data_IF_774330072933
#
_entry.id   IF_774330072933
#
_cell.length_a   1.000
_cell.length_b   1.000
_cell.length_c   1.000
_cell.angle_alpha   90.00
_cell.angle_beta   90.00
_cell.angle_gamma   90.00
#
_symmetry.space_group_name_H-M   'P 1'
#
loop_
_entity.id
_entity.type
_entity.pdbx_description
1 polymer ?
#
# COMPACT_ATOMS: atom_id res chain seq x y z
N UNK A 1 -25.37 -10.22 13.17
CA UNK A 1 -24.69 -11.64 13.31
C UNK A 1 -24.64 -11.53 14.98
N UNK A 2 -24.77 -12.91 15.28
CA UNK A 2 -25.22 -13.57 16.99
C UNK A 2 -24.19 -13.83 17.58
N UNK A 3 -22.84 -14.17 16.50
CA UNK A 3 -21.39 -14.69 17.45
C UNK A 3 -21.03 -13.43 18.42
N UNK A 4 -20.17 -13.84 19.35
CA UNK A 4 -19.71 -12.63 20.54
C UNK A 4 -18.54 -12.05 19.20
N UNK A 5 -18.77 -10.48 19.84
CA UNK A 5 -17.82 -9.77 18.69
C UNK A 5 -17.20 -9.00 20.03
N UNK A 6 -16.30 -9.84 20.97
CA UNK A 6 -15.27 -9.77 21.82
C UNK A 6 -13.95 -8.57 21.22
N UNK A 7 -14.30 -7.65 21.98
CA UNK A 7 -13.00 -6.63 21.73
C UNK A 7 -11.72 -7.01 22.14
N UNK A 8 -10.48 -6.52 21.81
CA UNK A 8 -9.07 -6.80 22.38
C UNK A 8 -8.80 -5.65 22.31
N UNK A 9 -7.38 -5.27 22.97
CA UNK A 9 -6.81 -4.27 22.59
C UNK A 9 -5.26 -4.51 23.21
N UNK A 10 -4.30 -3.91 23.22
CA UNK A 10 -2.90 -3.42 23.47
C UNK A 10 -2.95 -2.51 24.83
N UNK A 11 -2.26 -2.55 25.72
CA UNK A 11 -2.03 -1.89 26.92
C UNK A 11 -0.12 -1.77 27.25
N UNK A 12 0.06 -0.88 28.11
CA UNK A 12 1.55 -1.18 28.86
C UNK A 12 1.87 -2.61 29.13
N UNK A 13 1.06 -3.56 29.68
CA UNK A 13 0.69 -4.95 30.08
C UNK A 13 1.28 -6.27 28.89
N UNK A 14 0.42 -5.31 27.88
CA UNK A 14 0.70 -6.35 26.77
C UNK A 14 0.47 -5.26 25.47
N UNK A 15 1.91 -4.88 25.00
CA UNK A 15 2.13 -4.13 24.14
C UNK A 15 1.57 -4.67 22.65
N UNK A 16 1.63 -3.37 21.70
CA UNK A 16 2.12 -3.69 20.29
C UNK A 16 2.17 -2.43 19.77
N UNK A 17 3.91 -2.51 19.28
CA UNK A 17 4.30 -0.96 18.90
C UNK A 17 3.72 -1.08 17.38
N UNK A 18 3.77 -1.95 16.39
CA UNK A 18 3.17 -1.87 15.13
C UNK A 18 2.21 -1.48 14.45
N UNK A 19 1.19 -1.69 14.99
CA UNK A 19 -0.63 -1.43 15.29
C UNK A 19 -0.80 -0.09 16.12
N UNK A 20 -0.12 -0.07 17.05
CA UNK A 20 -0.21 1.19 17.59
C UNK A 20 0.59 2.53 16.96
N UNK A 21 2.09 2.46 16.25
CA UNK A 21 2.83 2.91 15.51
C UNK A 21 2.01 3.36 14.07
N UNK A 22 1.34 2.42 13.40
CA UNK A 22 1.16 2.29 12.70
C UNK A 22 -0.39 3.07 12.43
N UNK A 23 -1.31 3.17 13.41
CA UNK A 23 -2.47 4.23 13.96
C UNK A 23 -2.22 5.40 14.05
N UNK A 24 -0.84 5.47 14.41
CA UNK A 24 -0.36 7.11 14.33
C UNK A 24 -0.08 7.35 13.46
N UNK A 25 0.50 6.72 12.45
CA UNK A 25 0.81 7.26 10.96
C UNK A 25 -0.57 7.54 10.29
N UNK A 26 -1.31 6.45 10.52
CA UNK A 26 -2.73 6.83 9.73
C UNK A 26 -3.20 8.45 10.41
N UNK A 27 -3.46 8.69 11.68
CA UNK A 27 -3.94 9.73 12.29
C UNK A 27 -3.19 10.81 11.58
N UNK A 28 -1.65 11.22 11.82
CA UNK A 28 -1.19 11.86 11.69
C UNK A 28 -1.02 12.52 9.92
N UNK A 29 -1.66 11.07 9.17
CA UNK A 29 -1.44 11.68 7.73
C UNK A 29 -2.88 12.04 7.43
N UNK A 30 -3.42 11.54 7.85
CA UNK A 30 -5.19 12.25 8.00
C UNK A 30 -5.48 13.26 8.60
N UNK A 31 -4.67 13.94 9.45
CA UNK A 31 -4.73 15.14 9.90
C UNK A 31 -4.41 16.35 9.28
N UNK A 32 -3.48 15.98 8.09
CA UNK A 32 -2.70 17.15 6.94
C UNK A 32 -3.80 16.53 6.01
N UNK A 33 -4.66 16.05 5.72
CA UNK A 33 -5.99 16.41 4.72
C UNK A 33 -7.47 16.95 5.24
N UNK A 34 -7.29 16.86 6.76
CA UNK A 34 -8.50 17.23 7.28
C UNK A 34 -8.20 18.97 7.51
N UNK A 35 -6.83 19.16 8.00
CA UNK A 35 -6.57 20.90 8.01
C UNK A 35 -6.26 21.50 6.51
N UNK A 36 -6.35 20.47 5.40
CA UNK A 36 -6.19 21.09 3.93
C UNK A 36 -7.81 21.42 4.03
N UNK A 37 -8.45 20.83 4.25
CA UNK A 37 -9.95 20.81 3.89
C UNK A 37 -10.64 21.64 4.93
N UNK A 38 -10.12 22.17 5.61
CA UNK A 38 -10.60 23.21 6.83
C UNK A 38 -11.16 23.20 7.63
N UNK A 39 -11.09 21.68 8.17
CA UNK A 39 -11.63 21.49 9.69
C UNK A 39 -10.16 21.17 10.46
N UNK A 40 -9.97 22.37 11.08
CA UNK A 40 -8.91 22.55 12.01
C UNK A 40 -8.99 21.93 12.91
N UNK A 41 -10.09 21.54 13.67
CA UNK A 41 -10.13 21.25 14.87
C UNK A 41 -10.04 19.51 14.78
N UNK A 42 -10.52 19.08 14.39
CA UNK A 42 -10.54 17.46 13.75
C UNK A 42 -9.10 16.75 13.35
N UNK A 43 -8.35 18.08 12.44
CA UNK A 43 -6.91 17.78 12.34
C UNK A 43 -6.30 17.47 13.37
N UNK A 44 -6.62 18.77 14.95
CA UNK A 44 -6.01 18.85 15.76
C UNK A 44 -5.87 17.44 16.95
N UNK A 45 -7.10 16.89 16.40
CA UNK A 45 -7.94 15.93 17.42
C UNK A 45 -7.20 14.68 16.71
N UNK A 46 -6.92 14.58 15.55
CA UNK A 46 -6.24 13.11 15.27
C UNK A 46 -5.00 13.59 15.27
N UNK A 47 -4.37 14.66 15.33
CA UNK A 47 -2.38 14.65 15.73
C UNK A 47 -2.51 14.76 17.01
N UNK A 48 -2.92 15.10 17.83
CA UNK A 48 -2.65 15.02 19.47
C UNK A 48 -3.05 13.36 19.52
N UNK A 49 -3.83 12.69 18.75
CA UNK A 49 -4.12 11.00 19.58
C UNK A 49 -2.83 10.25 18.54
N UNK A 50 -2.00 10.72 17.31
CA UNK A 50 -1.11 10.18 16.77
C UNK A 50 0.04 10.07 17.34
N UNK A 51 0.10 11.82 18.76
CA UNK A 51 1.76 11.69 19.31
C UNK A 51 1.77 10.90 20.41
N UNK A 52 0.35 10.43 21.00
CA UNK A 52 0.06 9.73 22.67
C UNK A 52 0.17 8.37 21.79
N UNK A 53 0.10 7.56 21.02
CA UNK A 53 -0.24 6.30 19.72
C UNK A 53 1.75 6.36 19.84
N UNK A 54 2.05 7.11 19.22
CA UNK A 54 3.66 7.05 18.90
C UNK A 54 4.23 6.38 19.96
N UNK A 55 3.94 7.74 20.87
CA UNK A 55 4.66 7.52 22.50
C UNK A 55 4.55 6.15 22.73
N UNK A 56 3.28 5.50 23.10
CA UNK A 56 2.98 4.01 23.79
C UNK A 56 3.63 2.90 22.63
N UNK A 57 3.87 3.21 21.91
CA UNK A 57 4.70 2.53 20.54
C UNK A 57 5.63 1.99 21.18
N UNK A 58 6.73 3.62 21.27
CA UNK A 58 7.96 3.67 21.13
C UNK A 58 8.45 3.16 22.78
N UNK A 59 7.42 3.50 23.83
CA UNK A 59 7.89 3.16 25.06
C UNK A 59 7.59 1.82 25.25
N UNK A 60 6.42 1.36 25.13
CA UNK A 60 5.96 0.34 25.38
C UNK A 60 6.42 -1.16 24.16
N UNK A 61 7.48 -1.20 24.17
CA UNK A 61 8.06 -2.38 23.14
C UNK A 61 7.59 -3.74 22.92
N UNK A 62 6.70 -4.29 22.25
CA UNK A 62 6.39 -5.47 22.10
C UNK A 62 5.42 -6.01 20.54
N UNK A 63 5.35 -7.44 20.66
CA UNK A 63 4.27 -7.52 19.32
C UNK A 63 2.98 -7.67 19.57
N UNK A 64 2.05 -7.20 18.96
CA UNK A 64 0.99 -7.21 19.20
C UNK A 64 0.19 -8.03 19.09
N UNK A 65 0.52 -9.09 18.24
CA UNK A 65 0.15 -10.77 18.21
C UNK A 65 0.18 -11.42 19.13
N UNK A 66 1.52 -11.02 19.80
CA UNK A 66 1.81 -11.65 21.17
C UNK A 66 1.04 -11.25 22.42
N UNK A 67 0.54 -10.32 21.88
CA UNK A 67 -0.43 -9.57 23.22
C UNK A 67 -2.09 -9.86 22.82
N UNK A 68 -2.50 -9.83 21.67
CA UNK A 68 -3.65 -10.41 21.18
C UNK A 68 -3.45 -11.58 20.68
N UNK A 69 -2.99 -12.94 20.53
CA UNK A 69 -2.92 -14.03 19.92
C UNK A 69 -3.86 -14.45 19.27
N UNK A 70 -5.27 -14.20 19.44
CA UNK A 70 -6.29 -14.74 18.22
C UNK A 70 -5.76 -14.38 16.72
N UNK A 71 -4.82 -13.11 16.61
CA UNK A 71 -4.90 -12.24 15.40
C UNK A 71 -3.58 -13.04 14.59
N UNK A 72 -2.71 -14.09 15.04
CA UNK A 72 -1.72 -14.64 14.60
C UNK A 72 -2.09 -15.53 13.53
N UNK A 73 -3.48 -16.31 13.68
CA UNK A 73 -3.69 -16.87 12.11
C UNK A 73 -4.42 -15.81 11.22
N UNK A 74 -4.17 -14.40 11.13
CA UNK A 74 -4.97 -13.84 10.07
C UNK A 74 -4.27 -12.69 9.80
N UNK A 75 -3.43 -11.85 10.57
CA UNK A 75 -2.58 -10.74 10.36
C UNK A 75 -1.40 -11.00 11.32
N UNK A 76 -0.54 -12.29 11.33
CA UNK A 76 0.82 -12.17 12.16
C UNK A 76 1.63 -11.11 12.07
N UNK A 77 2.07 -10.43 12.87
CA UNK A 77 3.19 -9.26 13.07
C UNK A 77 5.07 -10.69 12.45
N UNK A 78 4.93 -10.29 11.09
CA UNK A 78 5.86 -11.27 10.68
C UNK A 78 7.45 -10.30 10.30
N UNK A 79 7.46 -9.06 9.96
CA UNK A 79 8.48 -8.10 9.72
C UNK A 79 8.72 -7.38 11.19
N UNK A 80 8.45 -7.51 12.31
CA UNK A 80 8.06 -7.02 13.64
C UNK A 80 7.02 -5.47 13.74
N UNK A 81 7.97 -4.51 13.87
CA UNK A 81 7.62 -2.97 14.51
C UNK A 81 7.97 -1.92 14.33
N UNK A 82 9.48 -2.37 13.92
CA UNK A 82 10.46 -1.17 13.66
C UNK A 82 10.31 -0.42 12.92
N UNK A 83 10.00 -1.13 11.18
CA UNK A 83 9.54 -0.05 10.60
C UNK A 83 8.52 0.82 10.48
N UNK A 84 7.30 -0.28 11.31
CA UNK A 84 6.53 0.91 11.87
C UNK A 84 6.53 1.80 12.50
N UNK A 85 7.41 2.28 13.44
CA UNK A 85 8.22 3.30 14.50
C UNK A 85 8.96 4.49 13.42
N UNK A 86 9.70 4.01 12.34
CA UNK A 86 10.36 4.79 11.70
C UNK A 86 9.32 5.50 10.79
N UNK A 87 8.48 4.43 10.06
CA UNK A 87 7.28 5.19 9.46
C UNK A 87 6.37 6.16 9.76
N UNK A 88 5.64 5.90 11.24
CA UNK A 88 5.05 6.84 12.43
C UNK A 88 5.68 8.03 12.19
N UNK A 89 7.25 7.89 12.99
CA UNK A 89 8.16 9.14 13.24
C UNK A 89 7.97 9.87 11.93
N UNK A 90 8.30 9.45 10.68
CA UNK A 90 8.20 10.38 9.58
C UNK A 90 6.54 10.92 9.04
N UNK A 91 5.65 10.50 9.16
CA UNK A 91 4.65 11.18 9.04
C UNK A 91 4.26 12.32 10.34
N UNK A 92 4.50 11.66 11.43
CA UNK A 92 4.58 12.52 12.27
C UNK A 92 5.76 14.26 11.85
N UNK A 93 6.76 14.21 12.10
CA UNK A 93 7.52 14.73 11.29
C UNK A 93 6.99 15.88 10.28
N UNK A 94 5.84 14.61 9.20
CA UNK A 94 5.56 15.95 7.94
C UNK A 94 4.48 16.87 8.77
N UNK A 95 3.30 15.92 9.77
CA UNK A 95 1.89 16.32 10.12
C UNK A 95 2.43 17.33 11.14
N UNK A 96 3.34 17.54 11.63
CA UNK A 96 3.78 18.51 12.53
C UNK A 96 4.84 19.37 12.60
N UNK A 97 5.57 19.22 11.70
CA UNK A 97 7.05 19.87 11.44
C UNK A 97 7.95 19.58 12.52
N UNK A 98 8.00 19.14 13.25
CA UNK A 98 9.33 19.11 14.76
C UNK A 98 10.08 18.09 14.03
N UNK A 99 11.24 18.58 14.94
CA UNK A 99 12.64 17.86 14.56
C UNK A 99 12.70 16.44 15.48
N UNK A 100 11.76 16.53 16.20
CA UNK A 100 12.31 15.09 17.13
C UNK A 100 11.64 13.94 16.62
N UNK A 101 10.92 14.18 15.46
CA UNK A 101 10.42 12.80 15.16
C UNK A 101 11.72 12.73 13.90
N UNK A 102 11.81 13.58 13.22
CA UNK A 102 12.98 13.48 12.35
C UNK A 102 14.40 12.70 12.63
N UNK A 103 14.79 13.34 13.69
CA UNK A 103 15.80 13.20 14.43
C UNK A 103 15.75 12.01 15.42
N UNK A 104 14.28 11.07 15.41
CA UNK A 104 14.06 9.71 16.01
C UNK A 104 14.31 8.41 14.68
N UNK A 105 13.48 9.12 13.73
CA UNK A 105 13.42 8.21 12.62
C UNK A 105 14.89 8.19 11.57
N UNK A 106 15.99 9.20 11.76
CA UNK A 106 17.15 9.47 11.34
C UNK A 106 17.87 8.47 12.01
N UNK A 107 17.98 8.93 12.96
CA UNK A 107 19.01 8.20 14.31
C UNK A 107 19.17 7.09 14.69
N UNK A 108 17.61 6.14 14.09
CA UNK A 108 17.30 4.47 14.47
C UNK A 108 17.56 3.94 13.76
N UNK A 109 17.60 4.32 12.06
CA UNK A 109 17.35 4.14 10.65
C UNK A 109 17.89 2.79 10.28
N UNK A 110 19.36 2.59 11.05
CA UNK A 110 19.95 2.01 11.07
C UNK A 110 19.84 0.30 11.82
N UNK A 111 19.49 1.34 13.13
CA UNK A 111 19.55 -0.32 14.19
C UNK A 111 17.86 -1.16 13.82
N UNK A 112 17.28 -0.18 13.57
CA UNK A 112 15.59 -0.59 12.84
C UNK A 112 15.73 -1.04 11.86
N UNK A 113 16.88 -1.07 10.97
CA UNK A 113 16.63 -1.83 9.49
C UNK A 113 16.34 -0.51 8.16
N UNK A 114 15.91 0.72 8.29
CA UNK A 114 15.59 1.12 7.50
C UNK A 114 16.54 1.54 6.25
N UNK A 115 17.81 1.75 7.04
CA UNK A 115 19.40 1.51 5.63
C UNK A 115 19.44 0.34 5.63
N UNK A 116 19.19 -0.71 6.51
CA UNK A 116 19.70 -1.90 6.25
C UNK A 116 19.32 -2.78 4.12
N UNK A 117 18.56 -4.06 4.86
CA UNK A 117 18.52 -4.87 3.40
C UNK A 117 17.45 -4.00 2.25
N UNK A 118 17.74 -4.13 1.43
CA UNK A 118 16.60 -3.62 0.25
C UNK A 118 15.77 -5.12 0.09
N UNK A 119 14.29 -3.66 -0.10
CA UNK A 119 13.14 -5.03 -0.02
C UNK A 119 12.80 -4.88 -1.31
N UNK A 120 11.73 -5.85 -1.70
CA UNK A 120 11.07 -5.80 -2.85
C UNK A 120 9.20 -6.05 -2.50
N UNK A 121 8.88 -5.42 -1.32
CA UNK A 121 7.53 -5.76 -0.70
C UNK A 121 7.36 -4.62 -0.10
N UNK A 122 6.07 -3.83 -0.38
CA UNK A 122 5.33 -2.70 0.55
C UNK A 122 3.91 -3.38 0.85
N UNK A 123 3.41 -4.01 2.52
CA UNK A 123 2.36 -4.22 2.17
C UNK A 123 1.61 -4.11 3.63
N UNK A 124 0.55 -4.02 4.11
CA UNK A 124 0.11 -4.37 5.59
C UNK A 124 1.12 -4.21 6.68
N UNK A 125 2.16 -5.64 6.60
CA UNK A 125 2.91 -5.64 7.30
C UNK A 125 4.38 -5.00 7.21
N UNK A 126 4.76 -4.51 6.06
CA UNK A 126 6.38 -4.58 5.76
C UNK A 126 6.10 -2.76 5.32
N UNK A 127 6.73 -1.89 6.23
CA UNK A 127 6.73 -0.65 5.71
C UNK A 127 8.02 -0.02 5.21
N UNK A 128 9.04 -0.75 5.03
CA UNK A 128 10.52 -0.85 4.61
C UNK A 128 10.68 0.00 3.13
N UNK A 129 9.71 -0.12 2.15
CA UNK A 129 9.99 0.31 0.63
C UNK A 129 8.89 1.49 0.70
N UNK A 130 7.65 1.70 1.82
CA UNK A 130 6.83 3.09 1.74
C UNK A 130 8.03 4.22 2.45
N UNK A 131 8.35 3.92 3.86
CA UNK A 131 9.75 4.51 4.84
C UNK A 131 10.57 5.08 3.71
N UNK A 132 11.07 4.34 2.94
CA UNK A 132 12.21 4.98 2.37
C UNK A 132 11.70 5.78 1.10
N UNK A 133 10.96 5.78 0.62
CA UNK A 133 10.16 6.61 -0.80
C UNK A 133 10.00 8.09 0.15
N UNK A 134 9.16 7.51 1.26
CA UNK A 134 8.83 8.71 1.95
C UNK A 134 9.96 9.86 2.67
N UNK A 135 11.19 9.33 3.00
CA UNK A 135 12.27 9.76 3.38
C UNK A 135 12.74 10.71 2.42
N UNK A 136 13.16 9.91 1.23
CA UNK A 136 13.57 10.49 -0.19
C UNK A 136 12.70 12.06 -0.48
N UNK A 137 11.71 12.59 -0.13
CA UNK A 137 10.86 13.59 0.13
C UNK A 137 11.62 14.16 0.82
N UNK A 138 11.99 13.97 2.08
CA UNK A 138 13.02 15.13 2.63
C UNK A 138 14.31 15.49 1.94
N UNK A 139 14.21 15.22 0.84
CA UNK A 139 15.30 15.75 -0.11
C UNK A 139 14.64 16.89 -0.96
N UNK A 140 13.34 16.77 -1.43
CA UNK A 140 13.03 17.78 -1.92
C UNK A 140 12.51 18.70 -1.43
N UNK A 141 11.96 18.43 0.24
CA UNK A 141 12.23 19.60 1.16
C UNK A 141 13.61 20.55 0.89
N UNK A 142 14.36 20.42 1.23
CA UNK A 142 15.69 20.60 1.24
C UNK A 142 16.23 21.45 -0.09
N UNK A 143 15.97 20.76 -0.72
CA UNK A 143 15.77 21.52 -2.26
C UNK A 143 15.08 22.72 -2.08
N UNK A 144 13.84 22.60 -1.94
CA UNK A 144 12.83 23.64 -1.63
C UNK A 144 13.26 24.53 -0.42
N UNK A 145 14.03 24.43 0.46
CA UNK A 145 14.51 25.46 1.49
C UNK A 145 13.62 25.27 2.87
N UNK A 146 12.60 24.16 2.86
CA UNK A 146 12.08 23.92 3.64
C UNK A 146 12.16 23.16 4.83
N UNK A 147 13.35 22.18 4.59
CA UNK A 147 14.14 21.36 5.46
C UNK A 147 15.31 21.86 5.52
N UNK A 148 16.25 21.86 6.39
CA UNK A 148 17.89 21.86 6.38
C UNK A 148 18.48 20.43 7.46
N UNK A 149 18.93 19.74 6.38
CA UNK A 149 19.32 18.35 7.19
C UNK A 149 21.24 18.99 7.70
N UNK A 150 21.63 18.21 8.71
CA UNK A 150 23.26 17.65 8.72
C UNK A 150 23.77 17.00 8.08
N UNK A 151 24.91 16.94 7.57
CA UNK A 151 25.96 16.14 6.48
C UNK A 151 25.52 14.68 7.32
N UNK A 152 25.46 14.60 8.42
CA UNK A 152 25.34 13.13 8.60
C UNK A 152 23.82 12.41 8.55
N UNK A 153 22.93 13.23 8.82
CA UNK A 153 21.13 13.22 8.47
C UNK A 153 21.08 13.00 7.00
N UNK A 154 21.80 13.71 6.41
CA UNK A 154 21.76 13.93 4.40
C UNK A 154 22.36 12.39 4.42
N UNK A 155 23.26 11.82 4.73
CA UNK A 155 23.69 10.95 4.35
C UNK A 155 23.12 9.35 4.84
N UNK A 156 21.85 9.66 6.09
CA UNK A 156 21.21 8.91 5.97
C UNK A 156 20.07 8.69 4.98
N UNK A 157 19.72 10.06 5.25
CA UNK A 157 18.55 9.99 3.79
C UNK A 157 19.18 9.62 2.50
N UNK A 158 20.39 10.13 1.95
CA UNK A 158 20.82 9.37 0.53
C UNK A 158 20.77 8.11 0.75
N UNK A 159 21.28 7.31 1.73
CA UNK A 159 21.23 5.82 1.96
C UNK A 159 19.82 5.04 1.81
N UNK A 160 18.67 5.82 2.82
CA UNK A 160 17.05 5.26 2.64
C UNK A 160 16.77 5.30 1.20
N UNK A 161 17.45 6.49 0.23
CA UNK A 161 16.51 6.91 -1.07
C UNK A 161 17.37 5.77 -1.76
N UNK A 162 18.53 5.35 -1.76
CA UNK A 162 19.20 4.21 -2.28
C UNK A 162 18.00 2.87 -2.35
N UNK A 163 17.88 2.85 -1.16
CA UNK A 163 17.13 1.54 -0.85
C UNK A 163 15.61 1.56 -1.37
N UNK A 164 14.98 3.14 -1.79
CA UNK A 164 14.08 3.21 -2.35
C UNK A 164 14.03 2.77 -3.88
N UNK A 165 15.05 3.53 -4.24
CA UNK A 165 15.64 3.31 -5.57
C UNK A 165 15.89 1.71 -6.12
N UNK A 166 16.15 0.92 -5.42
CA UNK A 166 16.46 -0.03 -5.47
C UNK A 166 15.03 -1.27 -4.99
N UNK A 167 14.12 -0.42 -4.78
CA UNK A 167 12.60 -1.21 -4.42
C UNK A 167 11.93 -0.90 -6.21
N UNK A 168 12.17 0.43 -6.53
CA UNK A 168 11.57 0.95 -7.77
C UNK A 168 11.94 0.22 -8.96
N UNK A 169 13.46 -0.04 -8.99
CA UNK A 169 14.10 -0.43 -9.97
C UNK A 169 13.73 -2.06 -10.26
N UNK A 170 14.09 -2.97 -8.87
CA UNK A 170 13.21 -3.81 -8.32
C UNK A 170 11.79 -4.54 -9.23
N UNK A 171 10.88 -3.47 -8.84
CA UNK A 171 9.56 -3.56 -9.67
C UNK A 171 9.64 -3.48 -10.89
N UNK A 172 10.58 -2.86 -11.53
CA UNK A 172 10.76 -2.07 -13.00
C UNK A 172 11.51 -3.49 -14.12
N UNK A 173 12.24 -4.52 -13.15
CA UNK A 173 13.16 -5.42 -13.63
C UNK A 173 14.48 -4.94 -13.88
N UNK A 174 14.99 -3.61 -13.21
CA UNK A 174 15.89 -2.84 -13.55
C UNK A 174 17.09 -3.05 -12.66
N UNK A 175 17.24 -3.95 -11.71
CA UNK A 175 18.21 -4.39 -10.49
C UNK A 175 19.07 -5.16 -11.24
N UNK A 176 20.83 -4.88 -11.48
CA UNK A 176 21.24 -5.86 -11.79
C UNK A 176 21.55 -7.22 -11.38
N UNK A 177 21.63 -8.63 -11.71
CA UNK A 177 21.87 -10.01 -10.74
C UNK A 177 20.58 -10.67 -10.81
N UNK A 178 19.66 -10.61 -11.65
CA UNK A 178 18.29 -10.75 -12.48
C UNK A 178 16.83 -11.47 -11.33
N UNK A 179 16.37 -12.23 -11.69
CA UNK A 179 15.21 -12.46 -10.79
C UNK A 179 15.56 -12.82 -9.39
N UNK A 180 16.49 -12.90 -8.67
CA UNK A 180 17.15 -12.81 -7.25
C UNK A 180 16.71 -11.19 -6.83
N UNK A 181 16.93 -10.10 -7.64
CA UNK A 181 17.03 -9.22 -7.09
C UNK A 181 16.09 -8.04 -8.13
N UNK A 182 14.94 -8.85 -8.40
CA UNK A 182 13.64 -8.24 -8.65
C UNK A 182 12.69 -8.62 -8.63
N UNK A 183 11.44 -8.23 -8.47
CA UNK A 183 10.07 -8.13 -7.92
C UNK A 183 9.75 -9.82 -8.98
N UNK A 184 8.75 -10.65 -8.67
CA UNK A 184 8.12 -11.61 -9.43
C UNK A 184 7.13 -11.33 -10.61
N UNK A 185 7.12 -11.97 -11.41
CA UNK A 185 5.93 -11.01 -12.32
C UNK A 185 5.33 -12.53 -13.11
N UNK A 186 3.87 -12.09 -13.50
CA UNK A 186 3.54 -13.14 -14.38
C UNK A 186 3.82 -12.71 -15.99
N UNK A 187 3.94 -13.95 -16.68
CA UNK A 187 3.95 -13.84 -18.30
C UNK A 187 3.57 -12.63 -18.59
N UNK A 188 1.94 -12.22 -18.53
CA UNK A 188 1.63 -10.66 -18.74
C UNK A 188 2.38 -9.59 -17.87
N UNK A 189 2.73 -10.01 -16.99
CA UNK A 189 3.45 -8.59 -16.89
C UNK A 189 3.20 -7.37 -15.80
N UNK A 190 2.18 -8.62 -14.98
CA UNK A 190 1.59 -8.40 -13.64
C UNK A 190 2.69 -8.42 -11.99
N UNK A 191 3.15 -7.72 -11.63
CA UNK A 191 3.99 -7.52 -10.42
C UNK A 191 3.57 -8.82 -9.62
N UNK A 192 4.09 -10.32 -9.20
CA UNK A 192 3.67 -11.46 -8.94
C UNK A 192 4.71 -11.44 -7.19
N UNK A 193 3.99 -11.42 -6.05
CA UNK A 193 4.88 -11.23 -4.88
C UNK A 193 4.31 -12.62 -4.04
N UNK A 194 3.16 -12.71 -4.06
CA UNK A 194 2.95 -13.76 -3.42
C UNK A 194 1.58 -14.32 -4.21
N UNK A 195 1.05 -15.55 -3.40
CA UNK A 195 0.18 -16.40 -4.18
C UNK A 195 -1.57 -15.57 -3.59
N UNK A 196 -1.72 -15.76 -2.27
CA UNK A 196 -2.66 -14.92 -1.41
C UNK A 196 -2.45 -13.78 -1.58
N UNK A 197 -3.73 -13.65 -2.59
CA UNK A 197 -4.29 -11.91 -2.61
C UNK A 197 -3.34 -10.75 -3.30
N UNK A 198 -2.20 -11.25 -4.21
CA UNK A 198 -1.75 -10.63 -5.21
C UNK A 198 -1.42 -9.29 -5.46
N UNK A 199 -2.97 -8.86 -5.69
CA UNK A 199 -3.33 -7.59 -6.42
C UNK A 199 -2.37 -6.65 -4.67
N UNK A 200 -2.56 -7.04 -3.85
CA UNK A 200 -2.58 -5.88 -2.68
C UNK A 200 -0.89 -5.43 -3.18
N UNK A 201 0.35 -6.64 -3.22
CA UNK A 201 1.21 -5.95 -3.33
C UNK A 201 1.61 -5.30 -4.80
N UNK A 202 0.23 -5.51 -6.02
CA UNK A 202 0.82 -4.96 -6.79
C UNK A 202 0.00 -3.45 -7.10
N UNK A 203 -1.03 -2.91 -6.59
CA UNK A 203 -1.63 -2.14 -6.00
C UNK A 203 -0.65 -1.19 -5.36
N UNK A 204 -0.06 -1.73 -4.16
CA UNK A 204 0.86 -1.21 -3.29
C UNK A 204 2.30 -0.63 -4.13
N UNK A 205 2.54 -1.34 -4.73
CA UNK A 205 4.11 -0.89 -6.22
C UNK A 205 3.21 0.16 -6.61
N UNK A 206 2.44 -0.10 -7.20
CA UNK A 206 2.08 1.09 -8.51
C UNK A 206 1.96 2.64 -7.83
N UNK A 207 1.56 2.40 -6.55
CA UNK A 207 0.90 3.46 -5.45
C UNK A 207 2.66 4.20 -5.42
N UNK A 208 3.38 3.21 -4.96
CA UNK A 208 4.69 3.49 -4.65
C UNK A 208 5.53 4.12 -5.55
N UNK A 209 5.39 4.20 -6.89
CA UNK A 209 6.32 3.91 -8.19
C UNK A 209 5.74 5.08 -8.61
N UNK A 210 3.95 5.70 -8.69
CA UNK A 210 3.42 6.88 -8.58
C UNK A 210 3.92 7.88 -7.86
N UNK A 211 3.89 7.86 -6.46
CA UNK A 211 4.76 8.47 -5.52
C UNK A 211 6.21 8.99 -5.91
N UNK A 212 6.98 7.81 -6.40
CA UNK A 212 8.51 7.91 -6.25
C UNK A 212 8.84 9.02 -8.22
N UNK A 213 8.16 8.72 -8.82
CA UNK A 213 7.96 9.33 -10.00
C UNK A 213 7.88 11.03 -9.86
N UNK A 214 6.95 11.65 -8.84
CA UNK A 214 6.98 12.74 -8.56
C UNK A 214 8.35 13.16 -7.69
N UNK A 215 8.73 12.41 -6.86
CA UNK A 215 10.32 12.60 -6.50
C UNK A 215 11.01 12.65 -7.47
N UNK A 216 11.36 12.00 -8.37
CA UNK A 216 12.27 12.18 -9.50
C UNK A 216 11.87 13.82 -10.26
N UNK A 217 11.03 13.59 -10.23
CA UNK A 217 10.33 15.15 -11.56
C UNK A 217 10.35 16.47 -10.70
N UNK A 218 10.62 16.41 -8.88
CA UNK A 218 11.02 17.38 -8.52
C UNK A 218 12.42 18.22 -7.75
N UNK A 219 13.09 16.27 -7.96
CA UNK A 219 14.34 16.72 -7.70
C UNK A 219 15.11 16.91 -9.03
N UNK A 220 14.59 16.74 -10.20
CA UNK A 220 15.08 17.09 -11.35
C UNK A 220 16.31 16.08 -11.83
N UNK A 221 16.12 14.60 -11.12
CA UNK A 221 16.85 13.50 -11.41
C UNK A 221 16.58 12.26 -12.06
N UNK A 222 17.25 11.49 -12.70
CA UNK A 222 16.58 10.13 -13.31
C UNK A 222 17.09 9.64 -12.04
N UNK A 223 16.07 8.36 -12.13
CA UNK A 223 16.41 6.97 -11.41
C UNK A 223 17.50 6.06 -11.84
N UNK A 224 18.36 5.85 -11.03
CA UNK A 224 19.51 5.02 -11.12
C UNK A 224 19.44 3.61 -10.94
N UNK A 225 19.16 2.43 -11.53
CA UNK A 225 19.30 1.18 -11.62
C UNK A 225 20.51 0.53 -11.71
N UNK A 226 21.50 0.55 -10.69
CA UNK A 226 22.74 -0.11 -10.24
C UNK A 226 23.85 0.13 -11.22
N UNK A 227 24.72 0.05 -10.13
CA UNK A 227 26.11 0.69 -10.32
C UNK A 227 27.42 0.22 -9.86
N UNK A 228 27.17 -1.18 -9.92
CA UNK A 228 28.35 -1.86 -8.64
C UNK A 228 29.44 -2.85 -9.67
N UNK A 229 29.64 -2.88 -10.72
CA UNK A 229 30.13 -3.98 -11.74
C UNK A 229 29.94 -4.27 -13.36
N UNK A 230 30.59 -3.71 -14.13
CA UNK A 230 30.82 -4.00 -15.68
C UNK A 230 29.77 -4.11 -16.47
N UNK A 231 27.93 -3.80 -15.95
CA UNK A 231 27.29 -3.93 -17.27
C UNK A 231 26.70 -1.91 -16.73
N UNK A 232 26.41 -1.57 -17.81
CA UNK A 232 26.08 -0.17 -18.15
C UNK A 232 24.95 0.06 -17.15
N UNK A 233 25.16 1.13 -16.32
CA UNK A 233 23.84 1.71 -15.28
C UNK A 233 22.33 1.96 -16.27
N UNK A 234 21.47 1.64 -15.94
CA UNK A 234 20.26 1.45 -16.16
C UNK A 234 19.74 2.65 -15.89
N UNK A 235 19.33 3.64 -16.57
CA UNK A 235 18.54 5.29 -16.56
C UNK A 235 17.06 5.14 -16.46
N UNK A 236 15.98 5.41 -15.79
CA UNK A 236 15.06 5.71 -16.37
C UNK A 236 14.35 6.93 -15.68
N UNK A 237 13.68 8.07 -16.66
CA UNK A 237 12.92 9.09 -16.36
C UNK A 237 11.57 8.41 -15.64
N UNK A 238 11.45 10.15 -14.91
CA UNK A 238 10.04 9.88 -13.84
C UNK A 238 9.15 9.11 -14.83
N UNK A 239 8.79 9.72 -16.19
CA UNK A 239 8.13 9.06 -16.83
C UNK A 239 8.04 7.76 -17.09
N UNK A 240 9.08 7.38 -16.82
CA UNK A 240 9.21 6.05 -17.41
C UNK A 240 8.65 5.10 -15.82
N UNK A 241 8.69 5.21 -14.93
CA UNK A 241 8.64 4.96 -13.34
C UNK A 241 6.78 5.19 -14.10
N UNK A 242 6.16 6.19 -13.99
CA UNK A 242 4.97 6.09 -14.05
C UNK A 242 4.54 5.21 -14.96
N UNK A 243 4.77 5.56 -16.46
CA UNK A 243 4.50 5.01 -16.90
C UNK A 243 4.38 2.90 -16.65
N UNK A 244 5.12 2.44 -16.05
CA UNK A 244 5.22 1.15 -15.31
C UNK A 244 4.00 1.32 -14.60
N UNK A 245 3.79 2.14 -13.00
CA UNK A 245 2.87 2.42 -12.47
C UNK A 245 1.39 2.11 -13.04
N UNK A 246 0.96 2.74 -14.12
CA UNK A 246 0.11 2.91 -14.78
C UNK A 246 -0.55 1.93 -15.69
N UNK A 247 0.65 0.89 -16.44
CA UNK A 247 0.98 -0.63 -16.76
C UNK A 247 0.35 -1.53 -15.64
N UNK A 248 0.78 -1.41 -14.51
CA UNK A 248 -0.25 -2.32 -13.48
C UNK A 248 -1.49 -1.80 -12.88
N UNK A 249 -1.70 -0.45 -13.20
CA UNK A 249 -2.96 -0.19 -12.90
C UNK A 249 -4.11 -0.65 -14.21
N UNK A 250 -3.63 -0.55 -15.28
CA UNK A 250 -4.38 -0.76 -17.01
C UNK A 250 -4.67 -2.33 -16.64
N UNK A 251 -3.69 -3.28 -15.92
CA UNK A 251 -3.52 -4.89 -16.06
C UNK A 251 -4.76 -4.72 -14.94
N UNK A 252 -4.95 -4.24 -13.98
CA UNK A 252 -5.80 -4.50 -12.46
C UNK A 252 -7.46 -3.59 -13.32
N UNK A 253 -7.19 -3.29 -14.46
CA UNK A 253 -8.38 -2.70 -14.98
C UNK A 253 -8.99 -3.22 -15.94
N UNK A 254 -8.31 -4.73 -16.64
CA UNK A 254 -8.41 -5.17 -17.25
C UNK A 254 -7.88 -5.67 -18.88
N UNK A 255 -6.61 -4.76 -18.73
CA UNK A 255 -5.61 -4.65 -19.68
C UNK A 255 -4.21 -6.24 -19.58
N UNK A 256 -5.52 -7.23 -19.36
CA UNK A 256 -4.71 -8.55 -19.25
C UNK A 256 -5.23 -9.88 -19.75
N UNK A 257 -4.76 -10.69 -19.98
CA UNK A 257 -5.00 -11.93 -21.17
C UNK A 257 -6.19 -12.55 -20.80
N UNK A 258 -7.08 -12.06 -19.24
CA UNK A 258 -8.62 -12.95 -19.18
C UNK A 258 -9.44 -11.13 -19.74
N UNK A 259 -8.93 -10.69 -20.12
CA UNK A 259 -9.87 -9.41 -20.41
C UNK A 259 -11.23 -8.71 -19.58
N UNK A 260 -10.21 -9.04 -18.40
CA UNK A 260 -11.56 -9.06 -17.05
C UNK A 260 -10.90 -8.18 -16.19
N UNK A 261 -11.42 -6.66 -15.34
CA UNK A 261 -11.14 -6.27 -14.57
C UNK A 261 -11.27 -6.88 -13.23
N UNK A 262 -9.73 -6.59 -12.81
CA UNK A 262 -9.85 -7.19 -11.26
C UNK A 262 -11.03 -6.17 -10.04
N UNK A 263 -10.96 -4.81 -10.81
CA UNK A 263 -11.51 -3.77 -10.44
C UNK A 263 -13.61 -3.97 -10.15
N UNK A 264 -13.66 -4.95 -9.26
CA UNK A 264 -15.37 -4.74 -9.45
C UNK A 264 -16.41 -3.81 -9.47
N UNK A 265 -17.33 -4.20 -10.84
CA UNK A 265 -18.01 -2.76 -11.06
C UNK A 265 -17.47 -2.08 -12.48
N UNK A 266 -16.08 -2.20 -12.56
CA UNK A 266 -15.48 -1.77 -13.75
C UNK A 266 -15.35 -2.18 -14.91
N UNK A 267 -15.38 -1.76 -16.03
CA UNK A 267 -15.24 -2.39 -17.11
C UNK A 267 -16.36 -3.36 -17.86
N UNK A 268 -16.10 -3.88 -19.25
CA UNK A 268 -17.46 -5.07 -19.56
C UNK A 268 -17.73 -6.06 -18.37
N UNK A 269 -15.71 -6.75 -17.94
CA UNK A 269 -16.23 -7.81 -17.45
C UNK A 269 -15.42 -8.21 -16.35
N UNK A 270 -16.22 -8.47 -14.86
CA UNK A 270 -15.66 -8.24 -13.95
C UNK A 270 -15.78 -9.56 -12.68
N UNK A 271 -15.72 -10.13 -11.96
CA UNK A 271 -15.75 -10.57 -10.73
C UNK A 271 -17.12 -10.76 -10.01
N UNK A 272 -17.70 -11.62 -10.15
CA UNK A 272 -19.16 -12.11 -9.99
C UNK A 272 -19.21 -12.69 -8.46
N UNK A 273 -18.45 -13.50 -8.53
CA UNK A 273 -18.57 -14.26 -7.21
C UNK A 273 -17.06 -14.16 -6.14
N UNK A 274 -17.01 -12.54 -5.25
CA UNK A 274 -16.74 -12.49 -4.84
C UNK A 274 -16.31 -12.82 -3.42
N UNK A 275 -15.20 -13.82 -2.70
CA UNK A 275 -15.05 -13.90 -1.20
C UNK A 275 -15.57 -12.68 -0.55
N UNK A 276 -16.81 -12.83 -0.29
CA UNK A 276 -17.48 -11.54 0.99
C UNK A 276 -18.88 -11.95 0.81
N UNK A 277 -19.25 -11.78 2.29
CA UNK A 277 -20.49 -12.23 3.30
C UNK A 277 -21.22 -11.56 2.56
N UNK A 278 -21.59 -9.81 3.02
CA UNK A 278 -22.50 -9.01 2.28
C UNK A 278 -22.64 -8.93 1.29
N UNK A 279 -21.89 -8.73 -0.07
CA UNK A 279 -21.69 -9.48 -0.99
C UNK A 279 -23.21 -10.51 -1.92
N UNK A 280 -22.31 -11.48 -0.59
CA UNK A 280 -22.90 -13.02 -1.33
C UNK A 280 -24.19 -13.64 -0.75
N UNK A 281 -24.44 -12.88 0.36
CA UNK A 281 -25.74 -12.86 1.03
C UNK A 281 -26.82 -12.16 0.44
N UNK A 282 -28.61 -12.68 0.84
CA UNK A 282 -29.80 -12.06 0.36
C UNK A 282 -29.62 -10.39 1.34
N UNK A 283 -30.09 -9.36 0.15
CA UNK A 283 -30.61 -8.81 1.40
C UNK A 283 -31.50 -8.51 2.06
N UNK A 284 -31.23 -7.82 3.59
CA UNK A 284 -32.48 -8.06 4.58
C UNK A 284 -33.41 -7.56 4.37
N UNK A 285 -33.67 -6.38 2.98
CA UNK A 285 -34.71 -5.92 2.25
C UNK A 285 -35.87 -6.95 1.43
N UNK A 286 -35.51 -8.39 0.98
CA UNK A 286 -35.97 -8.94 0.71
C UNK A 286 -36.17 -10.60 1.44
N UNK A 287 -34.92 -11.00 2.19
CA UNK A 287 -34.53 -12.21 3.04
C UNK A 287 -34.54 -11.55 4.66
N UNK A 288 -35.91 -11.38 5.22
CA UNK A 288 -35.79 -11.35 6.80
C UNK A 288 -35.43 -12.62 7.42
N UNK A 289 -34.95 -13.70 7.30
CA UNK A 289 -35.31 -15.03 7.88
C UNK A 289 -33.63 -14.57 8.65
N UNK A 290 -33.64 -15.54 9.71
CA UNK A 290 -32.27 -15.67 10.45
C UNK A 290 -31.36 -16.47 9.49
N UNK A 291 -30.16 -16.01 9.26
CA UNK A 291 -29.33 -16.78 8.72
C UNK A 291 -28.57 -17.65 9.74
N UNK A 292 -28.54 -18.83 9.86
CA UNK A 292 -27.96 -19.72 10.90
C UNK A 292 -26.13 -19.68 10.46
N UNK A 293 -25.28 -19.78 11.28
CA UNK A 293 -23.86 -20.05 10.79
C UNK A 293 -23.62 -21.20 9.54
N UNK A 294 -23.96 -22.10 9.66
CA UNK A 294 -23.76 -23.88 9.14
C UNK A 294 -24.74 -23.11 7.78
N UNK A 295 -26.08 -22.60 7.79
CA UNK A 295 -26.68 -22.28 6.60
C UNK A 295 -26.06 -20.99 6.06
N UNK A 296 -25.56 -20.09 6.21
CA UNK A 296 -24.28 -19.45 5.82
C UNK A 296 -23.43 -20.13 4.82
N UNK A 297 -23.19 -20.91 5.48
CA UNK A 297 -21.68 -21.49 4.31
C UNK A 297 -22.82 -22.57 2.95
N UNK A 298 -23.72 -23.43 3.53
CA UNK A 298 -24.64 -24.15 2.62
C UNK A 298 -25.49 -23.23 1.59
N UNK A 299 -25.83 -22.52 2.19
CA UNK A 299 -26.97 -21.27 1.36
C UNK A 299 -26.59 -20.34 0.33
N UNK A 300 -25.30 -19.90 0.99
CA UNK A 300 -24.66 -18.61 0.01
C UNK A 300 -23.28 -18.67 -0.15
N UNK A 301 -22.04 -19.34 0.53
CA UNK A 301 -21.21 -19.77 0.55
C UNK A 301 -20.57 -20.15 -0.52
N UNK A 302 -21.27 -21.57 -0.58
CA UNK A 302 -21.27 -23.02 -1.29
C UNK A 302 -21.80 -22.49 -2.97
N UNK A 303 -22.54 -21.34 -3.02
CA UNK A 303 -23.59 -21.38 -3.64
C UNK A 303 -23.20 -20.72 -5.39
N UNK A 304 -23.71 -21.62 -6.66
CA UNK A 304 -22.34 -21.48 -7.95
C UNK A 304 -23.31 -20.19 -8.70
N UNK A 305 -24.22 -19.52 -8.35
CA UNK A 305 -24.58 -18.08 -8.85
C UNK A 305 -23.70 -16.92 -8.52
N UNK A 306 -24.10 -15.96 -9.08
CA UNK A 306 -23.60 -14.58 -9.32
C UNK A 306 -24.09 -14.54 -7.14
N UNK A 307 -22.80 -13.80 -6.62
CA UNK A 307 -23.20 -12.73 -6.03
C UNK A 307 -24.63 -12.01 -6.03
N UNK A 308 -25.60 -11.62 -5.26
CA UNK A 308 -26.73 -10.65 -5.31
C UNK A 308 -26.14 -9.30 -5.29
N UNK A 309 -25.04 -9.23 -5.06
CA UNK A 309 -24.53 -7.59 -4.74
C UNK A 309 -23.65 -7.39 -4.84
N UNK A 310 -22.92 -6.75 -6.05
CA UNK A 310 -21.94 -6.02 -6.74
C UNK A 310 -21.31 -5.32 -5.58
N UNK A 311 -19.99 -5.96 -5.61
CA UNK A 311 -19.22 -5.10 -4.45
C UNK A 311 -18.08 -4.22 -5.13
N UNK A 312 -19.10 -3.13 -5.82
CA UNK A 312 -18.70 -1.99 -6.97
C UNK A 312 -17.43 -1.55 -5.91
N UNK A 313 -16.30 -1.13 -6.53
CA UNK A 313 -15.24 -0.55 -6.32
C UNK A 313 -14.16 -1.67 -5.30
N UNK A 314 -14.09 -2.84 -5.72
CA UNK A 314 -13.59 -3.54 -4.61
C UNK A 314 -12.20 -3.91 -5.95
N UNK A 315 -11.31 -3.84 -5.06
CA UNK A 315 -9.91 -5.09 -5.65
C UNK A 315 -10.08 -6.20 -5.14
N UNK A 316 -10.00 -7.56 -6.07
CA UNK A 316 -9.99 -8.32 -5.27
C UNK A 316 -8.54 -8.77 -5.24
N UNK A 317 -8.16 -10.66 -4.92
CA UNK A 317 -6.88 -10.93 -4.98
C UNK A 317 -5.86 -11.05 -6.37
N UNK A 318 -6.97 -11.16 -7.40
CA UNK A 318 -6.56 -10.97 -8.68
C UNK A 318 -6.28 -12.67 -9.48
N UNK A 319 -5.05 -12.92 -10.58
CA UNK A 319 -4.79 -14.00 -11.24
C UNK A 319 -3.92 -14.69 -10.44
N UNK A 320 -3.62 -15.93 -10.49
CA UNK A 320 -2.29 -16.57 -10.12
C UNK A 320 -1.14 -16.88 -10.71
N UNK A 321 0.02 -17.33 -10.85
CA UNK A 321 1.26 -17.01 -11.22
C UNK A 321 1.12 -16.69 -12.94
N UNK A 322 0.35 -17.32 -13.44
CA UNK A 322 -0.08 -17.61 -14.90
C UNK A 322 -1.06 -17.13 -15.59
N UNK A 323 -1.22 -15.68 -15.04
CA UNK A 323 -2.41 -14.99 -15.51
C UNK A 323 -3.73 -15.92 -15.24
N UNK A 324 -4.24 -16.76 -14.95
CA UNK A 324 -5.41 -17.37 -14.52
C UNK A 324 -6.04 -16.82 -13.56
N UNK A 325 -7.80 -16.49 -13.63
CA UNK A 325 -8.63 -16.10 -12.96
C UNK A 325 -9.36 -16.98 -12.33
N UNK A 326 -9.72 -17.44 -11.83
CA UNK A 326 -11.19 -18.42 -11.14
C UNK A 326 -11.99 -17.70 -10.74
N UNK A 327 -13.12 -17.61 -11.15
CA UNK A 327 -14.16 -16.19 -10.34
C UNK A 327 -14.90 -17.61 -9.88
N UNK A 328 -14.28 -17.97 -8.54
CA UNK A 328 -15.14 -18.86 -7.37
C UNK A 328 -15.03 -17.97 -5.98
N UNK A 329 -15.76 -17.95 -5.14
CA UNK A 329 -16.12 -17.50 -3.68
C UNK A 329 -15.19 -18.33 -2.43
N UNK A 330 -14.91 -19.46 -3.37
CA UNK A 330 -14.34 -20.42 -2.23
C UNK A 330 -12.51 -20.53 -3.17
N UNK A 331 -12.48 -19.39 -3.84
CA UNK A 331 -10.99 -19.57 -4.53
C UNK A 331 -10.16 -17.94 -3.99
N UNK A 332 -10.35 -18.14 -2.51
CA UNK A 332 -10.18 -16.79 -1.74
C UNK A 332 -8.94 -16.22 -2.19
N UNK A 333 -7.95 -16.83 -2.04
CA UNK A 333 -6.55 -15.98 -2.65
C UNK A 333 -6.76 -15.75 -3.97
N UNK A 334 -7.60 -15.06 -4.77
CA UNK A 334 -7.91 -14.65 -5.68
C UNK A 334 -9.37 -13.74 -5.64
N UNK A 335 -10.04 -13.96 -5.00
CA UNK A 335 -11.14 -13.52 -4.99
C UNK A 335 -11.77 -12.63 -3.51
N UNK A 336 -11.20 -12.85 -3.18
CA UNK A 336 -10.81 -11.85 -1.51
C UNK A 336 -10.66 -10.68 -1.93
N UNK A 337 -11.64 -9.61 -1.13
CA UNK A 337 -11.69 -8.41 -1.40
C UNK A 337 -11.29 -7.51 0.21
N UNK A 338 -9.83 -6.89 0.01
CA UNK A 338 -9.42 -6.21 1.38
C UNK A 338 -9.19 -4.47 0.99
N UNK A 339 -9.51 -3.89 2.30
CA UNK A 339 -9.31 -2.08 1.86
C UNK A 339 -7.60 -2.17 1.37
N UNK A 340 -6.68 -2.95 1.98
CA UNK A 340 -5.50 -2.89 1.51
C UNK A 340 -5.33 -2.75 0.00
N UNK A 341 -6.12 -3.81 -0.63
CA UNK A 341 -6.28 -3.70 -2.25
C UNK A 341 -6.75 -2.47 -2.70
N UNK A 342 -7.01 -2.03 -2.03
CA UNK A 342 -8.11 -0.76 -2.48
C UNK A 342 -7.41 0.69 -2.74
N UNK A 343 -7.14 0.73 -1.15
CA UNK A 343 -6.70 2.04 -0.61
C UNK A 343 -5.48 2.52 -1.71
N UNK A 344 -4.70 1.68 -2.00
CA UNK A 344 -3.40 2.16 -3.06
C UNK A 344 -3.76 2.53 -3.57
N UNK A 345 -4.89 1.93 -4.95
CA UNK A 345 -5.49 2.40 -5.94
C UNK A 345 -5.68 3.69 -6.53
N UNK A 346 -6.57 3.72 -5.26
CA UNK A 346 -7.31 5.44 -4.97
C UNK A 346 -6.43 6.36 -5.14
N UNK A 347 -4.48 6.80 -4.73
CA UNK A 347 -4.20 7.62 -4.96
C UNK A 347 -3.16 7.14 -6.39
N UNK A 348 -3.59 6.20 -6.48
CA UNK A 348 -3.06 5.96 -8.31
C UNK A 348 -4.27 6.79 -9.03
N UNK A 349 -5.17 6.36 -8.74
CA UNK A 349 -6.41 7.23 -10.23
C UNK A 349 -6.51 8.83 -9.41
N UNK A 350 -6.36 9.23 -8.52
CA UNK A 350 -5.99 10.38 -8.44
C UNK A 350 -5.38 11.27 -9.05
N UNK A 351 -3.57 10.53 -9.20
CA UNK A 351 -2.63 10.90 -9.90
C UNK A 351 -3.05 11.08 -11.38
N UNK A 352 -3.51 9.72 -11.88
CA UNK A 352 -3.85 9.68 -13.18
C UNK A 352 -4.97 10.68 -13.53
N UNK A 353 -5.99 11.07 -13.10
CA UNK A 353 -6.74 12.10 -13.09
C UNK A 353 -6.59 13.32 -13.32
N UNK A 354 -5.33 13.62 -12.32
CA UNK A 354 -4.70 15.12 -12.46
C UNK A 354 -4.00 15.56 -13.70
N UNK A 355 -3.50 14.02 -13.99
CA UNK A 355 -2.77 14.41 -15.41
C UNK A 355 -3.44 14.36 -16.20
N UNK A 356 -4.57 13.67 -16.21
CA UNK A 356 -5.81 13.84 -17.73
C UNK A 356 -6.49 14.92 -17.46
N UNK A 357 -7.05 15.83 -16.58
CA UNK A 357 -7.44 17.35 -15.76
C UNK A 357 -6.21 18.20 -16.42
N UNK A 358 -5.32 18.03 -16.75
CA UNK A 358 -4.46 18.90 -16.74
C UNK A 358 -3.65 18.74 -18.66
N UNK A 359 -4.30 17.81 -19.58
CA UNK A 359 -4.22 18.03 -20.85
C UNK A 359 -5.23 18.84 -21.86
N UNK A 360 -4.78 19.92 -22.44
CA UNK A 360 -5.98 20.69 -23.32
C UNK A 360 -6.69 19.16 -24.27
N UNK A 361 -8.10 19.80 -23.67
CA UNK A 361 -8.86 18.97 -24.01
C UNK A 361 -8.88 18.39 -25.98
N UNK A 362 -8.67 17.10 -26.24
CA UNK A 362 -8.46 17.42 -27.50
C UNK A 362 -10.19 17.58 -28.38
N UNK A 363 -9.99 18.57 -29.47
CA UNK A 363 -11.42 18.44 -29.73
C UNK A 363 -12.10 17.23 -30.84
N UNK A 364 -13.33 17.02 -30.57
CA UNK A 364 -13.71 15.74 -31.08
C UNK A 364 -13.69 15.49 -32.07
N UNK A 365 -12.95 14.28 -32.37
CA UNK A 365 -13.23 13.54 -33.82
C UNK A 365 -13.99 13.96 -34.38
N UNK A 366 -14.04 14.61 -35.60
CA UNK A 366 -15.63 14.29 -36.37
C UNK A 366 -14.98 12.97 -37.14
N UNK A 367 -16.08 12.26 -36.81
CA UNK A 367 -16.85 10.84 -37.43
C UNK A 367 -16.55 11.37 -39.09
N UNK A 368 -15.76 10.73 -40.08
CA UNK A 368 -15.66 10.60 -41.10
C UNK A 368 -15.94 9.21 -41.75
#
# INVERSE_FOLDING_TARGET
>A
MTTSRRAYKVDAENPGSEVAAETAAAMAAASLVFRRAGDAHYAHLLLHHAQQLFEFADTYRGHYDASVEVVKNYYPSSSGYKDELLWAALWLHRATGRRDYLDYALANADDFGGTGWAVSEFSWDIKYAGLQVLASQLLVEEKEQHLRLSAEQRAVVEQLRSNAEYYVCSCMNRNPGGAKHNAGRTPAGLLFIRPWNNLQYASSAAFLLTVYSDVLASLRQPLRCGGGGTGEAGFAEADDVLAFAKAQADYILGTNPMRTSYLVGYGAAYPRRVHHRAASSASYRHDRDFIGCLQGFDSWYSARRENPHDLVGAVVGGPNAEDVFNDHRGAYMQTEACTYNTAPMVGVFSKLMQIEGQQPQRPPEADL
#
